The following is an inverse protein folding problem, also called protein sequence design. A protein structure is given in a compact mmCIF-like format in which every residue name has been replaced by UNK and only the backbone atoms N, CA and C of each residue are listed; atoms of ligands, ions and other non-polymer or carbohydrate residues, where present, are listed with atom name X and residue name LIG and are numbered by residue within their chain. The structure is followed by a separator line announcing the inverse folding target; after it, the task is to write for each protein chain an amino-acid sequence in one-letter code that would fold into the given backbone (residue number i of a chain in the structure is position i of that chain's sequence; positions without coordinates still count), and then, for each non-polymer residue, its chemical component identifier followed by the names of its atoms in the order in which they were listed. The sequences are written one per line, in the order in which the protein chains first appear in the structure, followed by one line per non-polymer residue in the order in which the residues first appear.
data_IF_091702942817
#
_entry.id   IF_091702942817
#
_cell.length_a   1.000
_cell.length_b   1.000
_cell.length_c   1.000
_cell.angle_alpha   90.00
_cell.angle_beta   90.00
_cell.angle_gamma   90.00
#
_symmetry.space_group_name_H-M   'P 1'
#
loop_
_entity.id
_entity.type
_entity.pdbx_description
1 polymer ?
#
# COMPACT_ATOMS: atom_id res chain seq x y z
N UNK A 1 1.47 0.69 16.21
CA UNK A 1 1.62 1.60 14.76
C UNK A 1 0.70 2.82 14.82
N UNK A 2 1.92 3.75 14.80
CA UNK A 2 1.83 5.14 14.86
C UNK A 2 2.30 5.52 12.96
N UNK A 3 1.67 6.44 12.62
CA UNK A 3 2.36 7.63 11.56
C UNK A 3 3.79 8.03 12.13
N UNK A 4 4.54 8.09 11.49
CA UNK A 4 5.54 8.94 11.42
C UNK A 4 6.03 9.44 9.76
N UNK A 5 6.50 10.61 9.83
CA UNK A 5 7.14 11.13 8.86
C UNK A 5 8.36 10.71 8.25
N UNK A 6 8.23 10.63 6.87
CA UNK A 6 9.44 9.95 5.72
C UNK A 6 9.76 11.34 4.84
N UNK A 7 11.08 11.14 4.56
CA UNK A 7 11.08 11.82 3.35
C UNK A 7 10.76 11.81 1.90
N UNK A 8 9.95 10.86 1.82
CA UNK A 8 9.59 10.85 0.43
C UNK A 8 8.49 9.83 0.46
N UNK A 9 7.25 10.38 -0.45
CA UNK A 9 6.74 9.22 -1.20
C UNK A 9 6.26 9.39 -2.31
N UNK A 10 5.99 8.51 -3.28
CA UNK A 10 5.77 7.84 -4.56
C UNK A 10 4.79 7.93 -5.07
N UNK A 11 4.44 8.79 -6.50
CA UNK A 11 2.83 9.01 -7.10
C UNK A 11 2.95 8.28 -9.06
N UNK A 12 2.12 7.63 -8.94
CA UNK A 12 1.24 7.86 -10.47
C UNK A 12 0.58 7.57 -10.66
N UNK A 13 0.10 8.62 -11.48
CA UNK A 13 -1.14 8.72 -11.74
C UNK A 13 -1.89 8.51 -12.86
N UNK A 14 -3.43 7.86 -13.23
CA UNK A 14 -3.42 7.63 -13.81
C UNK A 14 -4.87 8.29 -14.73
N UNK A 15 -4.74 8.79 -16.13
CA UNK A 15 -5.18 9.55 -16.95
C UNK A 15 -5.46 9.13 -18.12
N UNK A 16 -6.54 10.04 -18.54
CA UNK A 16 -6.65 9.50 -20.27
C UNK A 16 -6.32 8.33 -20.85
N UNK A 17 -6.81 6.97 -19.53
CA UNK A 17 -6.98 5.60 -20.18
C UNK A 17 -4.95 5.10 -19.75
N UNK A 18 -4.09 5.67 -19.11
CA UNK A 18 -3.06 5.52 -18.98
C UNK A 18 -2.38 5.82 -18.01
N UNK A 19 -1.08 5.01 -17.43
CA UNK A 19 -0.34 5.36 -16.19
C UNK A 19 0.75 6.03 -16.59
N UNK A 20 0.60 7.40 -15.55
CA UNK A 20 1.88 8.33 -16.22
C UNK A 20 2.92 8.11 -15.67
N UNK A 21 4.51 8.73 -15.57
CA UNK A 21 5.46 8.51 -14.98
C UNK A 21 5.09 8.81 -13.43
N UNK A 22 6.30 7.60 -12.38
CA UNK A 22 6.68 7.84 -11.53
C UNK A 22 6.98 9.14 -11.04
N UNK A 23 6.60 9.79 -10.17
CA UNK A 23 6.82 11.15 -9.41
C UNK A 23 7.78 10.81 -7.93
N UNK A 24 8.26 11.44 -7.64
CA UNK A 24 8.85 11.69 -6.16
C UNK A 24 8.12 12.70 -5.63
N UNK A 25 7.20 12.69 -4.37
CA UNK A 25 6.95 13.95 -3.84
C UNK A 25 7.57 14.17 -2.41
N UNK A 26 7.84 15.09 -1.49
CA UNK A 26 7.97 15.12 -0.07
C UNK A 26 6.89 15.70 0.98
N UNK A 27 5.78 16.07 -0.35
CA UNK A 27 4.22 16.47 0.47
C UNK A 27 3.57 15.70 1.31
N UNK A 28 3.04 15.27 1.94
CA UNK A 28 2.71 14.55 2.99
C UNK A 28 1.10 14.35 2.50
N UNK A 29 0.16 15.55 1.68
CA UNK A 29 -1.03 15.84 1.78
C UNK A 29 -1.25 15.42 0.20
N UNK A 30 -2.38 15.19 -0.24
CA UNK A 30 -2.93 14.88 -0.86
C UNK A 30 -4.39 16.24 -1.92
N UNK A 31 -3.89 16.76 -2.49
CA UNK A 31 -5.40 17.83 -3.00
C UNK A 31 -5.74 16.98 -3.47
N UNK A 32 -7.45 16.82 -3.27
CA UNK A 32 -8.40 16.00 -3.95
C UNK A 32 -9.79 16.82 -4.20
N UNK A 33 -10.29 16.23 -4.61
CA UNK A 33 -11.53 17.12 -5.38
C UNK A 33 -12.71 16.75 -4.57
N UNK A 34 -13.42 17.15 -4.18
CA UNK A 34 -13.97 16.77 -3.22
C UNK A 34 -15.25 16.04 -3.82
N UNK A 35 -15.76 15.67 -5.10
CA UNK A 35 -16.27 14.91 -5.91
C UNK A 35 -15.25 13.65 -5.91
N UNK A 36 -14.63 13.06 -5.55
CA UNK A 36 -13.62 12.21 -5.92
C UNK A 36 -14.21 10.73 -5.14
N UNK A 37 -14.41 9.96 -5.78
CA UNK A 37 -15.11 8.33 -5.76
C UNK A 37 -14.51 7.64 -4.77
N UNK A 38 -13.15 7.96 -4.30
CA UNK A 38 -12.70 7.52 -2.88
C UNK A 38 -13.76 7.66 -1.57
N UNK A 39 -14.03 9.27 -1.44
CA UNK A 39 -14.73 9.91 -0.67
C UNK A 39 -15.99 9.65 -0.54
N UNK A 40 -16.59 9.21 -1.83
CA UNK A 40 -18.10 8.89 -1.90
C UNK A 40 -18.42 7.23 -1.82
N UNK A 41 -17.75 6.58 -2.30
CA UNK A 41 -18.03 5.50 -3.07
C UNK A 41 -17.16 4.46 -2.20
N UNK A 42 -15.88 5.00 -1.62
CA UNK A 42 -14.51 3.68 -0.75
C UNK A 42 -14.29 3.53 -2.26
N UNK A 43 -13.79 3.63 -2.95
CA UNK A 43 -13.28 3.15 -4.19
C UNK A 43 -11.94 3.33 -3.96
N UNK A 44 -11.53 2.51 -3.82
CA UNK A 44 -9.78 2.24 -2.86
C UNK A 44 -9.85 0.96 -3.17
N UNK A 45 -8.19 0.48 -2.71
CA UNK A 45 -7.53 -0.45 -2.85
C UNK A 45 -6.06 -0.35 -2.48
N UNK A 46 -5.90 -0.94 -1.08
CA UNK A 46 -4.37 -0.87 -0.46
C UNK A 46 -3.72 -2.65 0.07
N UNK A 47 -2.53 -2.09 0.32
CA UNK A 47 -1.30 -3.48 -0.01
C UNK A 47 -0.45 -2.69 1.46
N UNK A 48 -0.35 -4.04 2.10
CA UNK A 48 0.75 -3.98 3.24
C UNK A 48 2.05 -4.77 3.28
N UNK A 49 3.06 -4.17 2.67
CA UNK A 49 4.65 -4.64 2.89
C UNK A 49 5.56 -4.37 4.05
N UNK A 50 6.63 -4.66 4.20
CA UNK A 50 7.83 -4.57 4.93
C UNK A 50 8.55 -4.59 4.66
N UNK A 51 9.85 -3.30 4.54
CA UNK A 51 10.91 -3.52 4.19
C UNK A 51 12.09 -4.14 5.88
N UNK A 52 12.64 -5.11 5.89
CA UNK A 52 14.12 -5.56 6.92
C UNK A 52 15.42 -5.09 6.68
N UNK A 53 15.88 -4.87 7.70
CA UNK A 53 17.46 -4.49 7.62
C UNK A 53 17.86 -5.85 8.03
N UNK A 54 18.22 -7.13 7.30
CA UNK A 54 19.04 -8.52 7.69
C UNK A 54 20.21 -8.30 8.05
N UNK A 55 20.79 -9.47 9.21
CA UNK A 55 22.08 -9.66 9.68
C UNK A 55 23.85 -9.14 8.76
N UNK A 56 23.68 -8.82 7.46
CA UNK A 56 24.35 -8.55 6.46
C UNK A 56 24.44 -7.06 5.91
N UNK A 57 23.37 -6.53 6.85
CA UNK A 57 23.29 -4.82 6.51
C UNK A 57 22.14 -4.72 5.17
N UNK A 58 21.79 -6.21 4.39
CA UNK A 58 21.23 -6.01 3.35
C UNK A 58 19.86 -5.82 3.60
N UNK A 59 19.28 -4.68 3.21
CA UNK A 59 17.33 -4.39 2.54
C UNK A 59 16.87 -5.49 1.89
N UNK A 60 15.85 -6.07 2.56
CA UNK A 60 14.73 -6.71 2.06
C UNK A 60 13.58 -6.91 2.29
N UNK A 61 12.49 -7.09 0.66
CA UNK A 61 11.30 -7.20 0.80
C UNK A 61 10.43 -8.63 0.94
N UNK A 62 9.85 -8.82 1.52
CA UNK A 62 8.92 -10.57 1.23
C UNK A 62 8.23 -10.60 0.15
N UNK A 63 7.76 -11.10 -1.06
CA UNK A 63 7.10 -11.66 -1.66
C UNK A 63 6.57 -10.15 -2.10
N UNK A 64 7.23 -9.09 -2.80
CA UNK A 64 6.70 -8.05 -3.44
C UNK A 64 5.77 -8.36 -4.53
N UNK A 65 6.01 -9.21 -5.47
CA UNK A 65 5.03 -10.08 -6.35
C UNK A 65 4.08 -10.25 -6.15
N UNK A 66 3.63 -10.90 -5.06
CA UNK A 66 2.26 -11.37 -4.58
C UNK A 66 1.53 -10.12 -4.05
N UNK A 67 2.17 -9.19 -3.68
CA UNK A 67 1.70 -8.13 -3.32
C UNK A 67 1.02 -7.28 -4.66
N UNK A 68 1.90 -7.34 -5.37
CA UNK A 68 1.50 -6.77 -7.12
C UNK A 68 0.07 -7.15 -7.41
N UNK A 69 0.30 -9.19 -7.37
CA UNK A 69 -1.05 -9.81 -8.18
C UNK A 69 -2.31 -9.57 -7.17
N UNK A 70 -1.88 -9.58 -6.27
CA UNK A 70 -3.37 -9.39 -5.03
C UNK A 70 -3.91 -7.79 -5.45
N UNK A 71 -3.18 -6.97 -5.42
CA UNK A 71 -3.56 -5.47 -5.78
C UNK A 71 -4.52 -5.68 -7.20
N UNK A 72 -3.60 -5.83 -7.82
CA UNK A 72 -4.54 -6.22 -9.95
C UNK A 72 -6.09 -7.13 -9.42
N UNK A 73 -6.10 -7.61 -8.69
CA UNK A 73 -7.03 -9.00 -8.41
C UNK A 73 -8.36 -8.22 -7.63
N UNK A 74 -7.90 -7.60 -6.41
CA UNK A 74 -8.69 -6.60 -6.00
C UNK A 74 -9.09 -5.87 -7.07
N UNK A 75 -8.33 -4.80 -7.86
CA UNK A 75 -8.73 -3.99 -8.64
C UNK A 75 -9.41 -4.43 -9.76
N UNK A 76 -9.52 -5.73 -10.24
CA UNK A 76 -10.74 -5.86 -11.07
C UNK A 76 -11.86 -6.39 -10.50
N UNK A 77 -11.93 -6.66 -9.42
CA UNK A 77 -12.87 -6.74 -8.21
C UNK A 77 -13.96 -5.88 -7.97
N UNK A 78 -13.53 -4.41 -8.17
CA UNK A 78 -13.91 -2.54 -7.90
C UNK A 78 -13.73 -2.11 -8.77
N UNK A 79 -13.40 -2.43 -10.37
CA UNK A 79 -13.33 -1.97 -11.44
C UNK A 79 -12.53 -0.66 -11.45
N UNK A 80 -10.98 -0.83 -10.85
CA UNK A 80 -10.25 -0.43 -10.80
C UNK A 80 -9.06 -0.11 -11.93
N UNK A 81 -8.55 0.47 -12.55
CA UNK A 81 -7.11 0.16 -13.20
C UNK A 81 -6.10 -0.70 -13.08
N UNK A 82 -5.52 -1.93 -13.60
CA UNK A 82 -4.67 -2.92 -13.14
C UNK A 82 -3.41 -2.10 -12.84
N UNK A 83 -2.40 -1.60 -12.44
CA UNK A 83 -1.16 -1.27 -11.96
C UNK A 83 -0.35 -2.77 -12.66
N UNK A 84 0.74 -2.05 -13.70
CA UNK A 84 1.41 -3.08 -13.70
C UNK A 84 2.67 -3.82 -12.98
N UNK A 85 2.66 -5.00 -12.55
CA UNK A 85 4.07 -5.68 -11.96
C UNK A 85 4.94 -4.76 -11.70
N UNK A 86 5.57 -4.54 -12.63
CA UNK A 86 7.24 -3.85 -12.64
C UNK A 86 6.36 -2.38 -12.21
N UNK A 87 5.54 -1.67 -12.77
CA UNK A 87 5.41 -0.31 -12.07
C UNK A 87 4.85 -0.64 -10.63
N UNK A 88 4.00 -1.33 -10.25
CA UNK A 88 4.33 -1.51 -8.99
C UNK A 88 5.46 -1.83 -8.18
N UNK A 89 6.62 -2.33 -8.66
CA UNK A 89 8.11 -3.09 -7.67
C UNK A 89 8.97 -1.74 -8.23
N UNK A 90 9.01 -1.13 -9.40
CA UNK A 90 9.42 0.18 -9.17
C UNK A 90 9.19 1.18 -8.48
N UNK A 91 7.72 1.35 -7.87
CA UNK A 91 7.31 1.93 -7.42
C UNK A 91 8.22 2.02 -5.89
N UNK A 92 7.75 0.82 -5.38
CA UNK A 92 8.07 -0.13 -4.24
C UNK A 92 9.63 0.23 -3.71
N UNK A 93 10.42 -0.27 -4.72
CA UNK A 93 12.05 -0.35 -4.59
C UNK A 93 12.32 1.42 -4.45
N UNK A 94 11.79 2.09 -5.08
CA UNK A 94 12.60 3.46 -5.58
C UNK A 94 11.98 4.51 -3.55
N UNK A 95 10.44 4.25 -3.63
CA UNK A 95 10.27 4.78 -2.25
C UNK A 95 11.08 4.17 -1.12
N UNK A 96 11.33 2.75 -0.71
CA UNK A 96 12.33 1.95 0.07
C UNK A 96 13.77 2.81 0.09
N UNK A 97 14.35 2.86 -0.91
CA UNK A 97 15.77 3.51 -1.21
C UNK A 97 15.76 4.37 -0.92
N UNK A 98 14.93 5.68 -1.42
CA UNK A 98 15.01 7.33 -0.88
C UNK A 98 14.65 7.42 0.63
N UNK A 99 14.20 6.51 1.29
CA UNK A 99 13.53 6.54 2.81
C UNK A 99 15.14 5.31 3.61
N UNK A 100 15.66 4.90 3.28
CA UNK A 100 16.70 3.86 3.30
C UNK A 100 17.19 3.98 5.16
N UNK A 101 17.33 5.27 5.51
CA UNK A 101 17.91 5.96 6.37
C UNK A 101 16.90 5.62 7.54
N UNK A 102 15.35 5.48 7.36
CA UNK A 102 14.33 5.30 8.50
C UNK A 102 14.05 3.43 8.37
N UNK A 103 14.91 2.67 7.94
CA UNK A 103 14.86 1.39 8.35
C UNK A 103 15.48 0.87 9.35
N UNK A 104 15.05 0.25 10.54
CA UNK A 104 15.58 -0.19 11.50
C UNK A 104 16.24 -1.44 11.63
N UNK A 105 17.38 -0.98 12.70
CA UNK A 105 18.16 -1.71 12.79
C UNK A 105 17.44 -3.16 12.60
N UNK A 106 18.36 -4.26 12.71
CA UNK A 106 17.95 -6.27 12.76
C UNK A 106 17.69 -6.09 14.38
N UNK A 107 18.45 -5.49 15.11
CA UNK A 107 18.21 -6.53 16.61
C UNK A 107 17.10 -5.32 16.97
N UNK A 108 16.67 -4.36 16.53
CA UNK A 108 15.08 -4.03 16.86
C UNK A 108 14.24 -4.58 16.89
N UNK A 109 14.24 -5.85 15.90
CA UNK A 109 13.12 -6.42 15.61
C UNK A 109 11.49 -5.71 14.89
N UNK A 110 12.08 -4.39 14.30
CA UNK A 110 11.05 -3.43 13.82
C UNK A 110 11.65 -4.03 12.43
N UNK A 111 10.14 -2.72 11.61
CA UNK A 111 10.56 -2.59 10.29
C UNK A 111 10.16 -1.55 9.61
N UNK A 112 10.12 -1.29 8.16
CA UNK A 112 9.71 0.28 7.83
C UNK A 112 8.39 -0.69 7.16
N UNK A 113 7.41 -0.11 7.30
CA UNK A 113 6.40 -0.66 6.69
C UNK A 113 5.94 0.02 5.38
N UNK A 114 5.47 -0.11 3.94
CA UNK A 114 5.66 0.38 2.98
C UNK A 114 3.29 0.08 3.04
N UNK A 115 3.13 0.90 2.67
CA UNK A 115 1.56 1.05 2.50
C UNK A 115 1.87 1.69 0.65
N UNK A 116 1.00 0.96 -0.19
CA UNK A 116 0.69 1.18 -1.12
C UNK A 116 -1.01 1.43 -1.44
N UNK A 117 -1.23 2.72 -1.83
CA UNK A 117 -2.59 2.92 -1.66
C UNK A 117 -2.96 3.39 -3.56
N UNK A 118 -4.49 2.86 -3.91
CA UNK A 118 -4.69 2.87 -4.89
C UNK A 118 -6.09 3.60 -4.73
N UNK A 119 -6.79 4.90 -5.10
CA UNK A 119 -7.78 5.82 -4.73
C UNK A 119 -8.25 6.27 -5.74
N UNK A 120 -9.40 6.56 -6.55
CA UNK A 120 -10.47 6.96 -7.80
C UNK A 120 -10.22 8.26 -7.02
N UNK A 121 -9.94 9.32 -7.80
CA UNK A 121 -9.82 10.64 -8.06
C UNK A 121 -10.29 11.68 -8.90
N UNK A 122 -10.77 11.06 -9.35
CA UNK A 122 -11.62 12.16 -10.65
C UNK A 122 -13.06 12.37 -9.85
N UNK A 123 -13.69 13.48 -10.37
CA UNK A 123 -14.65 14.11 -9.82
C UNK A 123 -16.17 13.57 -10.36
N UNK A 124 -16.69 13.27 -10.09
CA UNK A 124 -18.10 12.71 -10.14
C UNK A 124 -19.14 12.57 -8.56
N UNK A 125 -20.37 12.68 -9.33
CA UNK A 125 -21.72 11.95 -8.51
C UNK A 125 -22.13 10.97 -8.88
N UNK A 126 -21.93 10.59 -10.44
CA UNK A 126 -23.01 9.14 -10.29
C UNK A 126 -21.90 7.81 -10.18
N UNK A 127 -22.98 6.44 -9.39
CA UNK A 127 -22.08 5.76 -9.21
C UNK A 127 -21.49 4.59 -10.15
N UNK A 128 -20.41 5.17 -10.82
CA UNK A 128 -19.81 4.43 -11.69
C UNK A 128 -18.13 4.53 -11.74
N UNK A 129 -17.22 3.48 -11.84
CA UNK A 129 -16.02 3.56 -11.82
C UNK A 129 -15.32 5.05 -12.12
N UNK A 130 -14.20 5.34 -11.45
CA UNK A 130 -13.71 6.91 -11.38
C UNK A 130 -12.97 6.66 -13.19
N UNK A 131 -12.57 7.79 -13.87
CA UNK A 131 -11.91 8.10 -15.06
C UNK A 131 -10.36 8.59 -14.58
N UNK A 132 -10.58 8.89 -13.03
CA UNK A 132 -8.73 9.12 -12.57
C UNK A 132 -8.37 8.83 -11.48
N UNK A 133 -7.16 7.85 -11.21
CA UNK A 133 -6.97 7.55 -10.08
C UNK A 133 -5.53 7.79 -9.79
N UNK A 134 -4.97 8.05 -8.73
CA UNK A 134 -3.60 8.11 -8.18
C UNK A 134 -3.01 6.92 -7.50
N UNK A 135 -1.88 6.12 -7.77
CA UNK A 135 -1.46 5.11 -6.87
C UNK A 135 -0.24 6.00 -6.18
N UNK A 136 -0.75 5.95 -4.89
CA UNK A 136 0.48 6.35 -3.71
C UNK A 136 1.01 5.42 -3.01
N UNK A 137 2.73 5.66 -2.63
CA UNK A 137 3.47 4.65 -2.00
C UNK A 137 3.77 5.38 -0.85
N UNK A 138 3.64 5.62 0.45
CA UNK A 138 4.64 5.89 1.55
C UNK A 138 4.82 4.88 2.11
N UNK A 139 5.96 5.29 2.98
CA UNK A 139 6.33 4.46 4.29
C UNK A 139 6.36 4.84 6.08
N UNK A 140 6.56 4.03 6.50
CA UNK A 140 6.74 4.50 7.89
C UNK A 140 7.60 3.56 9.00
N UNK A 141 8.55 3.93 9.99
CA UNK A 141 9.19 2.91 10.91
C UNK A 141 8.17 2.59 11.66
N UNK A 142 7.87 1.28 11.48
CA UNK A 142 7.20 0.50 12.69
C UNK A 142 7.34 -0.46 13.48
N UNK A 143 7.44 -0.56 15.09
CA UNK A 143 7.79 -1.55 16.44
C UNK A 143 7.32 -2.91 15.63
N UNK A 144 7.67 -3.92 16.36
CA UNK A 144 7.15 -5.26 16.37
C UNK A 144 5.65 -5.34 16.54
N UNK A 145 5.23 -6.37 15.52
CA UNK A 145 3.65 -6.23 16.27
C UNK A 145 2.88 -6.55 16.95
N UNK A 146 3.81 -7.64 17.71
CA UNK A 146 3.09 -7.98 18.98
C UNK A 146 4.14 -7.50 20.31
N UNK A 147 3.72 -6.64 21.22
CA UNK A 147 4.56 -6.43 22.26
C UNK A 147 5.25 -7.40 23.11
N UNK A 148 4.95 -8.31 23.14
CA UNK A 148 5.74 -9.80 24.01
C UNK A 148 6.03 -10.53 23.25
N UNK A 149 6.09 -10.36 21.63
CA UNK A 149 6.43 -11.50 20.64
C UNK A 149 6.11 -12.72 20.68
N UNK A 150 6.36 -13.48 19.72
CA UNK A 150 5.09 -14.30 19.22
C UNK A 150 4.19 -15.35 20.25
N UNK A 151 5.50 -15.61 21.42
CA UNK A 151 5.03 -16.39 22.66
C UNK A 151 3.86 -15.96 23.44
N UNK A 152 4.13 -14.81 23.45
CA UNK A 152 2.79 -14.15 24.19
C UNK A 152 1.26 -14.33 23.60
N UNK A 153 1.19 -14.74 22.59
CA UNK A 153 0.03 -14.37 21.81
C UNK A 153 -0.83 -15.61 21.54
N UNK A 154 -2.24 -15.71 22.14
CA UNK A 154 -2.46 -17.11 21.73
C UNK A 154 -3.24 -16.79 20.55
N UNK A 155 -3.50 -18.31 20.11
CA UNK A 155 -4.11 -18.96 19.03
C UNK A 155 -5.54 -19.22 18.93
N UNK A 156 -6.57 -18.87 17.82
CA UNK A 156 -7.53 -19.55 17.83
C UNK A 156 -8.04 -20.28 16.53
N UNK A 157 -8.09 -21.67 17.01
CA UNK A 157 -8.31 -22.88 15.79
C UNK A 157 -9.48 -22.59 15.86
N UNK A 158 -10.11 -22.30 14.46
CA UNK A 158 -11.68 -22.11 13.88
C UNK A 158 -11.73 -23.28 13.08
N UNK A 159 -12.04 -24.41 13.21
CA UNK A 159 -12.92 -25.57 12.60
C UNK A 159 -13.45 -25.49 11.75
N UNK A 160 -14.28 -24.69 11.75
CA UNK A 160 -15.72 -24.67 10.81
C UNK A 160 -16.16 -22.83 10.93
N UNK A 161 -16.38 -22.55 9.89
CA UNK A 161 -17.23 -20.78 9.88
C UNK A 161 -17.73 -20.45 8.55
N UNK A 162 -19.13 -19.97 9.08
CA UNK A 162 -20.14 -19.14 7.93
C UNK A 162 -19.30 -18.36 7.69
N UNK A 163 -19.08 -18.20 6.26
CA UNK A 163 -19.03 -16.79 5.59
C UNK A 163 -20.10 -15.83 5.02
N UNK A 164 -20.49 -15.17 6.22
CA UNK A 164 -21.86 -14.71 6.29
C UNK A 164 -22.44 -13.51 5.31
N UNK A 165 -21.22 -13.79 4.16
CA UNK A 165 -21.96 -12.83 2.97
C UNK A 165 -22.64 -13.82 1.92
N UNK A 166 -24.19 -14.01 1.54
CA UNK A 166 -24.27 -14.44 1.17
C UNK A 166 -23.39 -14.53 -0.32
N UNK A 167 -23.76 -15.63 -0.97
CA UNK A 167 -23.22 -15.91 -2.47
C UNK A 167 -24.19 -15.05 -3.05
N UNK A 168 -23.92 -13.56 -3.69
CA UNK A 168 -24.76 -12.63 -4.54
C UNK A 168 -24.46 -13.35 -6.01
#
# INVERSE_FOLDING_TARGET
FGYMKTDYNVRIYYRNEQWGALEVCSEETIPMHMAATCLHYGQEAFEGLKAFRGKDGKVRIFRLEENAARLQSTCRGILMPELPTERFKEAILKVVKLNERFIPPYESGASLYIRPLLIGTGAQVGVHPAKEYLFVVFVTPVGPYFKGGFSTNPYVIIREFDRAAPLG
#
